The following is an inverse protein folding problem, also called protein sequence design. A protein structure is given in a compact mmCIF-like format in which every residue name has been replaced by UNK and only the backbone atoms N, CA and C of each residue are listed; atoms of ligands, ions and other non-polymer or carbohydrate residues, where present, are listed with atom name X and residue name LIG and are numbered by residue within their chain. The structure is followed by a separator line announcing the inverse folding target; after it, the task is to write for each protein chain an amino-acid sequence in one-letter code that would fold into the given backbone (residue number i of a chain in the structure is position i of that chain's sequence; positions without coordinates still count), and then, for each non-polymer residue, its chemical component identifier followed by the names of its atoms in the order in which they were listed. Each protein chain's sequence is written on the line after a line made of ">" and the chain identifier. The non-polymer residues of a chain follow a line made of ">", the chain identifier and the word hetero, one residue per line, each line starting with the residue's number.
data_IF_828573816210
#
_entry.id   IF_828573816210
#
_cell.length_a   1.000
_cell.length_b   1.000
_cell.length_c   1.000
_cell.angle_alpha   90.00
_cell.angle_beta   90.00
_cell.angle_gamma   90.00
#
_symmetry.space_group_name_H-M   'P 1'
#
loop_
_entity.id
_entity.type
_entity.pdbx_description
1 polymer ?
#
# COMPACT_ATOMS: atom_id res chain seq x y z
N UNK A 1 1.27 13.60 22.60
CA UNK A 1 1.68 12.34 21.72
C UNK A 1 1.80 13.02 20.07
N UNK A 2 2.18 13.90 20.24
CA UNK A 2 2.48 14.82 18.74
C UNK A 2 3.75 15.04 18.33
N UNK A 3 4.11 13.97 17.97
CA UNK A 3 5.74 14.08 17.52
C UNK A 3 6.05 12.18 17.11
N UNK A 4 5.84 11.67 17.16
CA UNK A 4 5.87 9.78 16.64
C UNK A 4 5.65 9.44 14.69
N UNK A 5 4.23 10.33 14.59
CA UNK A 5 3.73 10.43 13.33
C UNK A 5 4.08 10.97 12.21
N UNK A 6 4.85 12.43 12.13
CA UNK A 6 6.17 12.83 11.35
C UNK A 6 7.42 12.14 11.05
N UNK A 7 7.40 12.17 12.34
CA UNK A 7 9.01 11.01 12.37
C UNK A 7 8.59 9.87 11.51
N UNK A 8 8.10 9.32 11.51
CA UNK A 8 7.68 7.45 10.74
C UNK A 8 7.25 8.32 9.16
N UNK A 9 6.65 9.11 9.22
CA UNK A 9 6.65 9.59 7.95
C UNK A 9 7.52 10.07 7.39
N UNK A 10 8.84 10.67 7.85
CA UNK A 10 9.88 11.12 7.44
C UNK A 10 10.73 10.04 7.12
N UNK A 11 11.40 9.31 8.50
CA UNK A 11 12.02 8.16 7.77
C UNK A 11 11.36 7.36 6.73
N UNK A 12 10.35 6.83 7.04
CA UNK A 12 9.46 6.47 5.40
C UNK A 12 10.04 6.83 3.88
N UNK A 13 9.91 8.26 4.16
CA UNK A 13 10.07 8.59 2.74
C UNK A 13 11.92 9.20 2.79
N UNK A 14 12.65 8.92 3.67
CA UNK A 14 13.99 8.81 4.09
C UNK A 14 14.55 7.57 3.30
N UNK A 15 13.76 6.43 3.70
CA UNK A 15 14.33 4.85 2.96
C UNK A 15 13.87 5.10 1.64
N UNK A 16 12.84 5.74 0.99
CA UNK A 16 12.76 5.78 -0.47
C UNK A 16 13.73 6.80 -0.86
N UNK A 17 14.08 7.81 -0.47
CA UNK A 17 15.28 8.70 -0.47
C UNK A 17 16.76 8.31 -0.98
N UNK A 18 16.61 7.21 0.20
CA UNK A 18 18.22 6.00 0.60
C UNK A 18 18.47 5.09 -0.62
N UNK A 19 17.15 4.45 -1.47
CA UNK A 19 16.66 3.82 -2.42
C UNK A 19 17.09 4.04 -3.84
N UNK A 20 17.91 4.85 -4.22
CA UNK A 20 17.71 5.25 -5.56
C UNK A 20 17.84 4.24 -6.69
N UNK A 21 16.81 4.11 -7.29
CA UNK A 21 16.42 3.42 -8.97
C UNK A 21 17.63 2.48 -8.99
N UNK A 22 18.31 1.69 -8.65
CA UNK A 22 19.45 1.34 -9.27
C UNK A 22 19.35 -0.56 -8.49
N UNK A 23 18.90 -1.29 -8.86
CA UNK A 23 18.58 -2.53 -8.96
C UNK A 23 17.36 -3.02 -7.97
N UNK A 24 16.37 -3.28 -8.94
CA UNK A 24 15.74 -4.65 -9.15
C UNK A 24 14.28 -4.45 -9.90
N UNK A 25 14.26 -4.95 -11.34
CA UNK A 25 12.95 -4.73 -12.12
C UNK A 25 12.09 -5.85 -11.31
N UNK A 26 12.19 -6.07 -9.98
CA UNK A 26 11.43 -7.02 -8.91
C UNK A 26 10.87 -6.05 -7.91
N UNK A 27 11.31 -5.05 -8.03
CA UNK A 27 10.91 -4.29 -6.34
C UNK A 27 10.37 -3.07 -6.81
N UNK A 28 9.97 -2.32 -7.78
CA UNK A 28 9.13 -1.56 -7.93
C UNK A 28 7.98 -1.33 -7.89
N UNK A 29 7.61 -2.47 -7.80
CA UNK A 29 5.80 -2.70 -7.82
C UNK A 29 5.66 -2.88 -5.85
N UNK A 30 6.72 -3.63 -5.63
CA UNK A 30 6.50 -3.87 -4.16
C UNK A 30 6.69 -2.59 -3.05
N UNK A 31 7.30 -1.85 -3.91
CA UNK A 31 7.51 -0.34 -2.96
C UNK A 31 6.76 0.65 -3.01
N UNK A 32 5.40 0.64 -3.78
CA UNK A 32 3.95 0.84 -4.12
C UNK A 32 3.30 0.36 -2.80
N UNK A 33 3.01 -0.67 -2.92
CA UNK A 33 2.74 -1.92 -1.70
C UNK A 33 3.33 -1.06 -0.18
N UNK A 34 4.92 -1.18 -0.22
CA UNK A 34 5.44 -1.29 1.25
C UNK A 34 5.18 0.53 1.58
N UNK A 35 4.96 1.39 0.62
CA UNK A 35 4.32 2.61 0.92
C UNK A 35 2.75 2.79 1.76
N UNK A 36 1.76 2.05 0.74
CA UNK A 36 0.50 1.87 1.31
C UNK A 36 0.50 1.22 2.75
N UNK A 37 1.42 0.38 3.03
CA UNK A 37 1.52 -0.37 4.20
C UNK A 37 2.40 0.92 5.44
N UNK A 38 3.12 1.33 4.91
CA UNK A 38 4.05 2.72 6.18
C UNK A 38 3.08 3.23 6.22
N UNK A 39 1.86 4.14 5.19
CA UNK A 39 0.74 4.89 5.74
C UNK A 39 -0.18 4.09 6.35
N UNK A 40 -0.72 3.14 6.06
CA UNK A 40 -1.66 2.49 7.01
C UNK A 40 -1.30 2.37 8.45
N UNK A 41 -0.27 2.21 8.34
CA UNK A 41 0.33 2.07 10.14
C UNK A 41 0.50 3.79 10.80
N UNK A 42 0.82 4.81 10.38
CA UNK A 42 0.60 5.79 10.74
C UNK A 42 -0.57 6.55 10.77
N UNK A 43 -1.64 5.76 10.31
CA UNK A 43 -3.07 5.81 10.05
C UNK A 43 -3.46 6.95 9.01
N UNK A 44 -2.44 7.27 7.92
CA UNK A 44 -2.63 8.33 6.73
C UNK A 44 -3.63 7.55 6.22
N UNK A 45 -4.94 7.82 6.05
CA UNK A 45 -5.53 6.66 5.04
C UNK A 45 -5.75 7.04 3.44
N UNK A 46 -5.44 8.12 3.48
CA UNK A 46 -5.78 9.16 2.32
C UNK A 46 -4.45 8.85 1.91
N UNK A 47 -3.54 8.53 2.48
CA UNK A 47 -1.90 8.31 1.51
C UNK A 47 -1.95 7.31 0.79
N UNK A 48 -2.48 6.26 1.75
CA UNK A 48 -2.66 4.94 1.67
C UNK A 48 -3.29 4.12 0.64
N UNK A 49 -4.55 4.33 0.55
CA UNK A 49 -5.03 4.34 -0.04
C UNK A 49 -5.13 4.98 -1.63
N UNK A 50 -4.40 5.97 -2.12
CA UNK A 50 -3.61 6.70 -3.22
C UNK A 50 -2.46 5.75 -3.77
N UNK A 51 -1.96 4.89 -2.67
CA UNK A 51 -0.95 4.04 -3.27
C UNK A 51 -1.53 2.80 -3.42
N UNK A 52 -2.33 2.02 -2.65
CA UNK A 52 -3.23 1.14 -3.24
C UNK A 52 -3.76 0.57 -4.71
N UNK A 53 -4.19 2.14 -5.09
CA UNK A 53 -5.01 2.71 -6.20
C UNK A 53 -3.90 2.74 -7.11
N UNK A 54 -2.65 2.96 -7.23
CA UNK A 54 -1.80 2.78 -8.32
C UNK A 54 -1.17 1.47 -8.14
N UNK A 55 -1.02 0.87 -7.05
CA UNK A 55 -0.40 -0.90 -7.02
C UNK A 55 -1.42 -1.43 -7.86
N UNK A 56 -2.87 -1.24 -7.76
CA UNK A 56 -3.39 -2.08 -8.66
C UNK A 56 -3.67 -2.13 -10.26
N UNK A 57 -2.97 -1.30 -10.38
CA UNK A 57 -2.89 -0.99 -12.24
C UNK A 57 -1.16 -1.03 -12.56
N UNK A 58 -0.87 -1.82 -11.60
CA UNK A 58 0.55 -1.97 -12.01
C UNK A 58 0.57 -3.65 -12.28
N UNK A 59 0.96 -4.69 -13.20
CA UNK A 59 0.62 -5.51 -13.65
C UNK A 59 1.70 -7.06 -12.79
N UNK A 60 2.51 -6.05 -11.55
CA UNK A 60 3.38 -6.30 -10.75
C UNK A 60 2.87 -6.37 -9.50
N UNK A 61 1.75 -5.58 -9.35
CA UNK A 61 1.82 -4.63 -7.70
C UNK A 61 1.02 -5.64 -6.64
N UNK A 62 0.62 -4.70 -5.48
CA UNK A 62 -0.83 -5.74 -5.11
C UNK A 62 -1.99 -6.91 -5.45
N UNK A 63 -1.38 -7.70 -4.90
CA UNK A 63 -2.65 -8.65 -5.15
C UNK A 63 -3.85 -8.76 -4.43
N UNK A 64 -5.19 -9.48 -4.74
CA UNK A 64 -6.09 -9.88 -4.00
C UNK A 64 -5.88 -10.82 -3.03
N UNK A 65 -4.94 -11.04 -2.54
CA UNK A 65 -4.95 -12.25 -1.97
C UNK A 65 -3.94 -11.53 -0.45
N UNK A 66 -2.82 -10.42 -0.86
CA UNK A 66 -2.13 -9.63 -0.21
C UNK A 66 -2.89 -8.89 0.41
N UNK A 67 -4.06 -7.89 -0.31
CA UNK A 67 -5.06 -6.85 0.54
C UNK A 67 -6.11 -7.84 0.97
N UNK A 68 -6.97 -8.72 1.26
CA UNK A 68 -7.41 -9.48 1.63
C UNK A 68 -6.65 -10.19 3.28
N UNK A 69 -5.56 -10.41 3.34
CA UNK A 69 -4.62 -11.14 4.39
C UNK A 69 -3.93 -10.60 5.13
N UNK A 70 -3.16 -9.56 4.42
CA UNK A 70 -1.81 -8.77 5.21
C UNK A 70 -2.67 -8.00 6.46
N UNK A 71 -2.18 -8.14 7.73
CA UNK A 71 -2.67 -7.24 8.96
C UNK A 71 -2.14 -5.93 9.04
N UNK A 72 -1.10 -5.71 8.06
CA UNK A 72 -0.91 -4.28 7.99
C UNK A 72 -1.85 -2.99 7.09
N UNK A 73 -2.83 -3.50 6.75
CA UNK A 73 -3.74 -3.31 5.75
C UNK A 73 -5.46 -2.67 6.99
N UNK A 74 -5.39 -3.60 7.99
CA UNK A 74 -6.76 -3.65 8.97
C UNK A 74 -6.85 -2.33 9.41
N UNK A 75 -6.50 -1.07 9.17
CA UNK A 75 -6.29 -0.04 9.63
C UNK A 75 -7.62 0.95 8.45
N UNK A 76 -7.65 0.43 7.20
CA UNK A 76 -8.26 0.15 5.90
C UNK A 76 -9.54 -0.44 5.67
N UNK A 77 -9.07 -1.44 6.46
CA UNK A 77 -10.85 -2.21 6.48
C UNK A 77 -11.97 -1.85 7.03
N UNK A 78 -13.20 -1.77 6.69
CA UNK A 78 -14.45 -0.42 6.39
C UNK A 78 -14.50 0.79 5.64
N UNK A 79 -13.47 0.73 5.36
CA UNK A 79 -13.81 1.82 4.33
C UNK A 79 -13.60 1.83 3.02
N UNK A 80 -15.01 1.98 2.79
CA UNK A 80 -15.68 1.73 1.69
C UNK A 80 -14.67 1.75 0.08
N UNK A 81 -13.74 2.58 0.02
CA UNK A 81 -12.75 2.50 -0.86
C UNK A 81 -11.62 1.62 -1.17
N UNK A 82 -11.17 1.40 -0.20
CA UNK A 82 -10.50 0.19 0.49
C UNK A 82 -11.25 -1.05 -0.21
N UNK A 83 -12.78 -1.67 0.01
CA UNK A 83 -13.11 -2.55 -0.04
C UNK A 83 -13.51 -2.40 -1.80
N UNK A 84 -14.13 -1.47 -2.32
CA UNK A 84 -13.85 -1.12 -3.87
C UNK A 84 -12.40 -1.43 -4.28
N UNK A 85 -11.38 -1.67 -4.01
CA UNK A 85 -10.25 -1.87 -4.49
C UNK A 85 -9.88 -3.46 -4.16
N UNK A 86 -10.00 -3.83 -3.45
CA UNK A 86 -10.78 -5.77 -2.79
C UNK A 86 -11.09 -5.92 -4.07
N UNK A 87 -12.54 -5.71 -4.41
CA UNK A 87 -13.74 -6.40 -5.06
C UNK A 87 -12.85 -5.84 -6.39
N UNK A 88 -12.29 -4.92 -6.69
CA UNK A 88 -11.91 -5.15 -8.38
C UNK A 88 -11.24 -5.97 -8.61
N UNK A 89 -10.03 -6.93 -7.54
CA UNK A 89 -9.16 -7.57 -8.24
C UNK A 89 -9.71 -8.83 -7.35
N UNK A 90 -10.79 -9.13 -7.13
CA UNK A 90 -11.49 -10.28 -6.77
C UNK A 90 -11.73 -11.34 -7.75
N UNK A 91 -11.63 -12.72 -7.84
CA UNK A 91 -11.44 -13.28 -9.04
C UNK A 91 -13.03 -13.59 -9.65
N UNK A 92 -12.97 -13.35 -10.84
CA UNK A 92 -13.93 -13.62 -11.16
C UNK A 92 -14.60 -14.50 -11.46
N UNK A 93 -15.82 -15.02 -10.26
CA UNK A 93 -16.53 -16.47 -10.78
C UNK A 93 -16.57 -16.95 -12.11
N UNK A 94 -16.43 -17.79 -12.47
CA UNK A 94 -16.88 -18.29 -13.97
C UNK A 94 -17.90 -19.20 -13.39
N UNK A 95 -19.00 -19.35 -14.17
CA UNK A 95 -19.98 -20.21 -13.46
C UNK A 95 -19.87 -21.02 -15.17
#
# INVERSE_FOLDING_TARGET
>A
MLGRGDDAIREGNRACEILPYSRDSWLGPRLISNLAMIYAWVADKESALKQLEASVNIPTGISYGELKHYPDLDPLRGDPRFEKIVASLAPKQNR
#
